data_IF_247278107766
#
_entry.id   IF_247278107766
#
_cell.length_a   1.000
_cell.length_b   1.000
_cell.length_c   1.000
_cell.angle_alpha   90.00
_cell.angle_beta   90.00
_cell.angle_gamma   90.00
#
_symmetry.space_group_name_H-M   'P 1'
#
loop_
_entity.id
_entity.type
_entity.pdbx_description
1 polymer ?
#
# COMPACT_ATOMS: atom_id res chain seq x y z
N UNK A 1 11.18 14.00 -23.40
CA UNK A 1 12.74 13.89 -23.24
C UNK A 1 12.50 12.64 -21.92
N UNK A 2 13.60 11.83 -22.18
CA UNK A 2 13.49 10.72 -21.20
C UNK A 2 13.13 11.34 -19.39
N UNK A 3 11.93 10.38 -19.47
CA UNK A 3 12.33 10.84 -17.47
C UNK A 3 13.35 10.30 -16.81
N UNK A 4 13.42 11.50 -15.40
CA UNK A 4 14.20 10.66 -14.38
C UNK A 4 13.51 9.14 -13.35
N UNK A 5 14.39 8.71 -13.02
CA UNK A 5 13.96 7.55 -12.04
C UNK A 5 13.10 8.04 -11.13
N UNK A 6 11.73 7.87 -10.69
CA UNK A 6 10.86 7.83 -9.91
C UNK A 6 11.15 8.34 -8.60
N UNK A 7 10.43 9.53 -7.77
CA UNK A 7 11.23 9.63 -6.38
C UNK A 7 9.90 10.26 -5.88
N UNK A 8 9.89 9.60 -4.33
CA UNK A 8 8.82 9.80 -3.23
C UNK A 8 8.38 11.53 -3.41
N UNK A 9 7.08 11.46 -3.45
CA UNK A 9 6.22 12.23 -3.90
C UNK A 9 5.90 12.93 -5.03
N UNK A 10 6.08 12.28 -6.30
CA UNK A 10 6.10 12.44 -7.28
C UNK A 10 4.47 11.71 -7.48
N UNK A 11 4.42 12.28 -8.83
CA UNK A 11 3.08 12.34 -9.30
C UNK A 11 3.25 12.05 -10.69
N UNK A 12 2.23 10.43 -11.41
CA UNK A 12 2.67 10.32 -12.56
C UNK A 12 1.37 9.75 -12.88
N UNK A 13 0.91 9.49 -14.27
CA UNK A 13 -0.70 8.53 -14.51
C UNK A 13 -0.10 7.79 -15.40
N UNK A 14 -0.57 6.71 -14.61
CA UNK A 14 -0.15 5.34 -14.89
C UNK A 14 -1.55 4.36 -14.69
N UNK A 15 -1.35 3.51 -16.08
CA UNK A 15 -2.04 2.28 -15.68
C UNK A 15 -2.00 1.08 -14.94
N UNK A 16 -2.16 0.86 -13.57
CA UNK A 16 -1.25 -0.13 -12.73
C UNK A 16 -1.60 -1.82 -13.47
N UNK A 17 -1.24 -2.38 -14.31
CA UNK A 17 -1.50 -3.47 -14.83
C UNK A 17 -0.91 -4.60 -14.42
N UNK A 18 -0.06 -4.57 -13.94
CA UNK A 18 0.78 -4.97 -12.98
C UNK A 18 1.30 -4.76 -11.72
N UNK A 19 0.19 -5.72 -10.51
CA UNK A 19 0.49 -5.12 -9.40
C UNK A 19 1.15 -6.35 -8.48
N UNK A 20 1.78 -5.67 -7.37
CA UNK A 20 2.48 -6.97 -6.34
C UNK A 20 0.72 -6.95 -5.54
N UNK A 21 0.57 -8.18 -5.27
CA UNK A 21 -0.31 -8.55 -4.04
C UNK A 21 -0.16 -9.40 -3.28
N UNK A 22 -0.31 -9.81 -1.91
CA UNK A 22 0.20 -10.44 -0.74
C UNK A 22 -1.07 -11.10 0.02
N UNK A 23 -1.39 -12.61 -0.19
CA UNK A 23 -2.09 -13.25 0.20
C UNK A 23 -2.78 -13.44 1.69
N UNK A 24 -3.22 -14.10 2.67
CA UNK A 24 -3.57 -14.05 3.77
C UNK A 24 -2.37 -14.50 4.85
N UNK A 25 -1.95 -15.79 3.65
CA UNK A 25 -0.87 -16.36 4.65
C UNK A 25 0.95 -15.42 4.17
N UNK A 26 0.66 -14.70 3.62
CA UNK A 26 1.64 -13.75 3.56
C UNK A 26 2.74 -14.10 2.40
N UNK A 27 2.04 -14.57 1.17
CA UNK A 27 2.99 -15.26 -0.25
C UNK A 27 2.71 -13.72 -0.90
N UNK A 28 3.83 -13.16 -1.51
CA UNK A 28 3.51 -11.94 -2.44
C UNK A 28 3.95 -12.67 -3.86
N UNK A 29 2.97 -12.56 -4.64
CA UNK A 29 3.30 -12.63 -6.21
C UNK A 29 3.17 -11.27 -7.29
N UNK A 30 3.25 -11.50 -8.15
CA UNK A 30 3.20 -10.60 -9.24
C UNK A 30 1.56 -11.14 -10.04
N UNK A 31 0.59 -10.18 -10.46
CA UNK A 31 -0.39 -10.60 -10.91
C UNK A 31 -0.92 -9.64 -12.16
N UNK A 32 -0.90 -9.48 -12.87
CA UNK A 32 -1.82 -9.31 -14.27
C UNK A 32 -3.19 -8.81 -14.09
N UNK A 33 -3.19 -7.52 -13.41
CA UNK A 33 -5.33 -7.44 -13.54
C UNK A 33 -5.68 -6.90 -14.37
N UNK A 34 -5.81 -7.94 -15.43
CA UNK A 34 -6.88 -7.36 -16.84
C UNK A 34 -8.49 -7.37 -16.91
N UNK A 35 -8.85 -8.26 -15.29
CA UNK A 35 -10.43 -8.12 -14.92
C UNK A 35 -10.71 -7.82 -13.21
N UNK A 36 -11.40 -7.58 -13.01
CA UNK A 36 -12.15 -6.99 -11.95
C UNK A 36 -12.55 -7.65 -11.23
N UNK A 37 -12.00 -8.16 -9.75
CA UNK A 37 -12.85 -9.52 -9.26
C UNK A 37 -11.19 -9.94 -7.85
N UNK A 38 -11.44 -11.39 -8.07
CA UNK A 38 -10.81 -12.28 -7.10
C UNK A 38 -9.47 -12.98 -7.93
N UNK A 39 -8.42 -12.97 -7.75
CA UNK A 39 -7.34 -13.57 -8.06
C UNK A 39 -6.83 -14.68 -6.49
N UNK A 40 -6.72 -15.63 -7.41
CA UNK A 40 -5.68 -17.04 -6.48
C UNK A 40 -4.45 -17.15 -6.63
N UNK A 41 -4.34 -17.19 -4.83
CA UNK A 41 -2.41 -16.66 -4.48
C UNK A 41 -1.97 -18.09 -5.83
N UNK A 42 -0.75 -17.58 -6.57
CA UNK A 42 0.02 -18.61 -6.77
C UNK A 42 0.25 -19.49 -5.98
N UNK A 43 0.55 -19.45 -5.26
CA UNK A 43 1.40 -20.87 -3.72
C UNK A 43 0.29 -21.19 -2.89
N UNK A 44 -0.71 -20.68 -2.89
CA UNK A 44 -1.96 -21.32 -1.86
C UNK A 44 -3.65 -20.77 -2.39
N UNK A 45 -4.16 -21.60 -2.30
CA UNK A 45 -5.47 -21.51 -2.64
C UNK A 45 -6.30 -20.04 -1.66
N UNK A 46 -5.64 -19.35 -1.84
CA UNK A 46 -6.50 -18.35 -0.91
C UNK A 46 -6.91 -17.36 -2.09
N UNK A 47 -7.68 -16.68 -1.84
CA UNK A 47 -8.81 -15.95 -2.32
C UNK A 47 -8.19 -14.53 -2.35
N UNK A 48 -7.83 -13.62 -3.13
CA UNK A 48 -7.22 -12.30 -2.82
C UNK A 48 -7.73 -11.38 -3.91
N UNK A 49 -8.79 -10.47 -3.04
CA UNK A 49 -10.16 -9.67 -3.65
C UNK A 49 -9.09 -8.70 -4.12
N UNK A 50 -8.85 -8.25 -5.55
CA UNK A 50 -8.59 -7.21 -6.17
C UNK A 50 -9.45 -6.29 -6.37
N UNK A 51 -10.61 -6.16 -6.40
CA UNK A 51 -11.53 -5.25 -6.62
C UNK A 51 -11.26 -3.40 -6.27
N UNK A 52 -10.67 -3.32 -5.27
CA UNK A 52 -9.99 -2.37 -4.31
C UNK A 52 -8.81 -1.32 -5.35
N UNK A 53 -8.23 -2.13 -6.45
CA UNK A 53 -7.57 -1.48 -6.92
C UNK A 53 -8.03 -0.54 -8.47
N UNK A 54 -7.97 0.60 -8.19
CA UNK A 54 -8.14 1.40 -8.88
C UNK A 54 -7.52 1.41 -10.61
N UNK A 55 -8.44 1.22 -11.47
CA UNK A 55 -7.58 0.45 -12.79
C UNK A 55 -7.86 1.51 -13.99
N UNK A 56 -7.40 1.78 -15.09
CA UNK A 56 -7.56 2.79 -16.01
C UNK A 56 -6.53 3.53 -15.68
N UNK A 57 -6.07 4.55 -16.70
CA UNK A 57 -5.18 5.30 -16.72
C UNK A 57 -5.10 6.47 -15.49
N UNK A 58 -5.04 6.75 -14.26
CA UNK A 58 -5.15 7.59 -13.69
C UNK A 58 -3.89 8.36 -12.41
N UNK A 59 -3.93 9.43 -11.73
CA UNK A 59 -2.98 9.58 -10.82
C UNK A 59 -2.37 8.86 -9.86
N UNK A 60 -1.46 8.64 -9.85
CA UNK A 60 -0.44 7.95 -8.38
C UNK A 60 1.12 8.79 -8.25
N UNK A 61 0.93 8.67 -6.65
CA UNK A 61 1.84 8.94 -6.05
C UNK A 61 2.74 8.36 -5.53
N UNK A 62 4.04 8.19 -5.80
CA UNK A 62 5.47 7.47 -5.76
C UNK A 62 5.38 7.68 -4.14
N UNK A 63 5.35 6.61 -3.54
CA UNK A 63 5.87 6.53 -2.05
C UNK A 63 7.18 6.42 -1.74
N UNK A 64 7.77 4.98 -2.04
CA UNK A 64 8.55 4.23 -1.71
C UNK A 64 9.38 3.33 -3.23
N UNK A 65 10.50 3.27 -3.58
CA UNK A 65 10.83 2.40 -4.05
C UNK A 65 11.70 0.86 -3.67
N UNK A 66 11.16 0.35 -3.87
CA UNK A 66 11.48 -1.46 -3.36
C UNK A 66 12.23 -2.24 -4.98
N UNK A 67 12.90 -2.90 -4.06
CA UNK A 67 13.69 -4.09 -5.39
C UNK A 67 13.14 -5.28 -4.55
N UNK A 68 12.71 -6.04 -5.22
CA UNK A 68 12.41 -7.44 -5.01
C UNK A 68 12.71 -8.78 -5.55
N UNK A 69 13.21 -9.39 -5.18
CA UNK A 69 13.71 -11.15 -5.72
C UNK A 69 12.74 -12.18 -6.17
N UNK A 70 12.18 -12.23 -7.36
CA UNK A 70 11.17 -13.51 -6.97
C UNK A 70 12.34 -14.90 -8.17
N UNK A 71 11.63 -15.79 -8.57
CA UNK A 71 12.71 -16.57 -9.17
C UNK A 71 13.19 -16.59 -10.95
N UNK A 72 12.54 -14.71 -11.44
CA UNK A 72 13.13 -14.28 -12.53
C UNK A 72 14.00 -13.12 -12.71
N UNK A 73 14.54 -13.08 -11.18
CA UNK A 73 15.39 -12.20 -10.70
C UNK A 73 14.81 -11.48 -9.75
N UNK A 74 16.08 -10.07 -9.71
CA UNK A 74 15.41 -8.96 -9.29
C UNK A 74 14.64 -8.03 -10.10
N UNK A 75 13.40 -7.65 -9.45
CA UNK A 75 12.31 -6.64 -10.21
C UNK A 75 12.13 -5.79 -9.17
N UNK A 76 12.48 -4.31 -10.01
CA UNK A 76 12.36 -2.85 -9.25
C UNK A 76 10.83 -2.64 -9.29
N UNK A 77 10.43 -2.42 -8.23
CA UNK A 77 9.41 -2.07 -8.09
C UNK A 77 8.64 -0.76 -7.15
N UNK A 78 7.48 -0.18 -7.32
CA UNK A 78 7.50 1.49 -6.35
C UNK A 78 6.11 1.32 -5.57
N UNK A 79 5.67 1.18 -4.56
CA UNK A 79 4.99 1.74 -3.83
C UNK A 79 4.63 2.66 -4.02
N UNK A 80 2.93 2.68 -4.54
CA UNK A 80 2.22 4.01 -4.72
C UNK A 80 0.95 4.23 -4.82
N UNK A 81 0.25 5.41 -4.17
CA UNK A 81 -1.11 5.81 -3.39
C UNK A 81 -1.38 6.23 -4.79
N UNK A 82 -2.70 5.30 -5.20
CA UNK A 82 -3.70 5.61 -6.06
C UNK A 82 -4.57 7.62 -5.52
N UNK A 83 -4.30 8.27 -6.56
CA UNK A 83 -5.47 9.26 -6.64
C UNK A 83 -6.57 9.23 -7.22
N UNK A 84 -8.03 9.06 -6.55
CA UNK A 84 -9.14 9.83 -7.63
C UNK A 84 -9.39 11.09 -7.34
N UNK A 85 -10.58 11.57 -8.41
CA UNK A 85 -11.44 12.82 -7.90
C UNK A 85 -12.63 12.38 -7.31
N UNK A 86 -12.86 10.91 -7.14
CA UNK A 86 -14.32 10.80 -6.64
C UNK A 86 -14.82 11.07 -5.43
N UNK A 87 -16.02 12.03 -5.43
CA UNK A 87 -16.08 12.21 -3.75
C UNK A 87 -16.86 11.03 -2.83
N UNK A 88 -16.95 9.61 -3.13
CA UNK A 88 -16.95 8.90 -2.51
C UNK A 88 -16.09 9.02 -1.47
N UNK A 89 -15.00 8.76 -1.61
CA UNK A 89 -14.08 8.66 -0.51
C UNK A 89 -13.74 9.54 0.53
N UNK A 90 -14.51 10.80 0.66
CA UNK A 90 -14.57 11.80 1.49
C UNK A 90 -14.75 11.00 3.08
N UNK A 91 -13.86 11.88 3.96
CA UNK A 91 -14.50 11.70 5.25
C UNK A 91 -13.33 10.38 6.14
N UNK A 92 -13.09 9.47 5.26
CA UNK A 92 -11.85 8.36 5.61
C UNK A 92 -10.73 9.10 6.15
N UNK A 93 -10.42 8.45 7.36
CA UNK A 93 -9.35 8.53 8.20
C UNK A 93 -7.87 8.37 7.32
N UNK A 94 -7.99 7.44 6.11
CA UNK A 94 -7.28 6.71 5.24
C UNK A 94 -7.37 7.69 3.95
N UNK A 95 -7.62 9.15 3.88
CA UNK A 95 -8.20 9.69 2.68
C UNK A 95 -7.25 10.66 2.84
N UNK A 96 -7.00 11.79 2.18
CA UNK A 96 -6.44 12.91 2.43
C UNK A 96 -6.60 14.04 1.04
N UNK A 97 -7.44 14.83 1.21
CA UNK A 97 -7.39 15.42 -0.14
C UNK A 97 -6.53 16.43 -0.29
N UNK A 98 -6.08 16.42 -1.53
CA UNK A 98 -5.08 17.38 -2.64
C UNK A 98 -5.64 18.44 -2.91
N UNK A 99 -5.49 19.83 -2.84
CA UNK A 99 -6.17 21.00 -3.75
C UNK A 99 -4.88 21.21 -4.81
N UNK A 100 -5.24 20.90 -5.83
CA UNK A 100 -4.43 21.35 -7.12
C UNK A 100 -3.87 22.48 -7.27
N UNK A 101 -2.42 22.23 -7.95
CA UNK A 101 -1.78 23.12 -7.94
C UNK A 101 -0.57 23.41 -8.81
N UNK A 102 0.07 24.74 -9.24
CA UNK A 102 1.07 24.37 -10.78
C UNK A 102 2.18 23.19 -10.37
N UNK A 103 2.16 22.80 -9.17
CA UNK A 103 3.70 22.37 -8.66
C UNK A 103 2.95 20.89 -8.48
N UNK A 104 1.92 20.31 -7.98
CA UNK A 104 1.18 18.74 -8.16
C UNK A 104 0.96 18.47 -9.49
N UNK A 105 0.54 19.50 -10.20
CA UNK A 105 -0.19 19.10 -11.88
C UNK A 105 -1.39 18.58 -11.85
N UNK A 106 -2.08 18.56 -10.69
CA UNK A 106 -3.17 18.48 -10.74
C UNK A 106 -4.14 18.99 -11.26
N UNK A 107 -5.50 18.46 -12.33
CA UNK A 107 -6.50 19.56 -12.64
C UNK A 107 -7.39 19.95 -11.86
N UNK A 108 -7.53 19.04 -10.89
CA UNK A 108 -8.89 19.23 -9.84
C UNK A 108 -8.19 18.42 -8.52
N UNK A 109 -9.56 18.93 -7.80
CA UNK A 109 -9.67 18.29 -6.25
C UNK A 109 -9.28 16.95 -6.33
N UNK A 110 -8.10 15.92 -5.65
CA UNK A 110 -7.79 14.87 -5.59
C UNK A 110 -7.74 14.36 -4.36
N UNK A 111 -8.42 13.08 -4.41
CA UNK A 111 -7.93 12.17 -3.15
C UNK A 111 -6.80 11.38 -3.25
N UNK A 112 -5.93 11.30 -2.08
CA UNK A 112 -4.66 10.13 -1.53
C UNK A 112 -5.58 9.37 -1.21
N UNK A 113 -5.82 7.90 -1.55
CA UNK A 113 -6.04 6.89 -1.15
C UNK A 113 -5.19 6.00 0.04
N UNK A 114 -4.47 6.49 1.18
CA UNK A 114 -3.39 5.74 1.84
C UNK A 114 -3.79 4.16 1.83
N UNK A 115 -5.09 3.93 2.53
CA UNK A 115 -5.67 2.57 2.46
C UNK A 115 -5.62 1.42 1.31
N UNK A 116 -5.25 1.96 -0.13
CA UNK A 116 -5.47 1.50 -1.31
C UNK A 116 -3.64 1.45 -1.68
N UNK A 117 -2.84 1.71 -1.01
CA UNK A 117 -1.44 2.03 -1.21
C UNK A 117 -1.10 0.03 -1.82
N UNK A 118 -0.14 0.36 -3.04
CA UNK A 118 -0.09 -0.64 -3.89
C UNK A 118 1.05 -0.66 -4.14
N UNK A 119 1.50 -1.50 -4.46
CA UNK A 119 3.17 -2.54 -4.98
C UNK A 119 3.26 -2.68 -6.88
N UNK A 120 3.44 -1.44 -7.36
CA UNK A 120 3.49 -1.77 -8.88
C UNK A 120 4.71 -1.58 -9.52
N UNK A 121 4.56 -2.80 -10.32
CA UNK A 121 5.69 -2.69 -11.33
C UNK A 121 6.52 -1.74 -12.03
N UNK A 122 8.01 -1.58 -11.65
CA UNK A 122 8.69 -0.27 -12.46
C UNK A 122 8.66 -0.12 -13.76
N UNK A 123 8.22 -1.17 -14.48
CA UNK A 123 7.58 -0.76 -16.12
C UNK A 123 6.55 0.05 -16.65
N UNK A 124 5.54 -0.02 -15.28
CA UNK A 124 4.43 0.65 -15.63
C UNK A 124 4.50 2.63 -15.64
N UNK A 125 6.10 2.82 -14.91
CA UNK A 125 6.11 4.22 -15.30
C UNK A 125 6.80 4.08 -16.63
N UNK A 126 7.10 3.41 -17.89
CA UNK A 126 8.25 3.31 -18.46
C UNK A 126 7.39 3.33 -20.05
N UNK A 127 7.76 4.43 -20.96
CA UNK A 127 7.00 3.99 -22.21
C UNK A 127 7.67 2.90 -22.70
N UNK A 128 6.94 2.38 -23.76
CA UNK A 128 7.34 1.27 -24.90
C UNK A 128 8.92 0.97 -25.19
N UNK A 129 9.62 2.41 -25.35
CA UNK A 129 11.31 2.37 -25.72
C UNK A 129 11.81 1.83 -24.19
N UNK A 130 11.39 2.08 -23.02
CA UNK A 130 11.84 1.34 -21.60
C UNK A 130 12.26 2.93 -20.64
N UNK A 131 11.83 4.08 -21.51
CA UNK A 131 12.67 5.42 -21.25
C UNK A 131 11.15 5.86 -19.82
N UNK A 132 11.54 6.25 -18.74
CA UNK A 132 11.00 6.66 -17.37
C UNK A 132 9.67 7.97 -18.10
N UNK A 133 8.78 7.93 -18.09
CA UNK A 133 7.27 8.43 -18.24
C UNK A 133 7.95 10.08 -17.91
N UNK A 134 7.22 10.70 -18.41
CA UNK A 134 7.41 11.95 -17.92
C UNK A 134 6.73 12.89 -16.57
N UNK A 135 7.10 12.77 -15.39
CA UNK A 135 6.45 13.29 -14.26
C UNK A 135 5.32 14.66 -14.35
N UNK A 136 4.20 14.41 -14.10
CA UNK A 136 3.32 15.32 -13.90
C UNK A 136 3.39 16.56 -12.95
N UNK A 137 3.69 15.57 -11.58
CA UNK A 137 4.17 16.92 -10.63
C UNK A 137 4.63 16.55 -9.57
N UNK A 138 4.80 16.89 -8.34
CA UNK A 138 5.18 16.17 -6.91
C UNK A 138 4.74 17.33 -6.19
N UNK A 139 3.86 16.20 -4.79
CA UNK A 139 3.60 16.78 -3.33
C UNK A 139 4.60 17.79 -3.18
N UNK A 140 3.78 18.77 -2.38
CA UNK A 140 4.34 19.52 -1.49
C UNK A 140 4.92 19.07 -0.22
N UNK A 141 5.56 19.21 1.15
CA UNK A 141 6.26 19.04 2.05
C UNK A 141 5.06 18.67 3.27
N UNK A 142 3.77 20.12 3.11
CA UNK A 142 2.72 19.62 3.94
C UNK A 142 1.90 18.39 3.38
N UNK A 143 1.63 18.02 2.35
CA UNK A 143 1.09 17.25 1.84
C UNK A 143 1.68 15.61 2.02
N UNK A 144 2.97 15.68 1.60
CA UNK A 144 3.91 14.56 2.45
C UNK A 144 3.26 14.19 3.60
N UNK A 145 3.99 15.34 4.70
CA UNK A 145 3.68 15.03 5.61
C UNK A 145 2.28 13.97 6.15
N UNK A 146 1.30 15.27 5.93
CA UNK A 146 0.09 14.52 6.58
C UNK A 146 -0.62 12.78 5.42
N UNK A 147 0.10 12.57 4.82
CA UNK A 147 -0.24 11.38 4.05
C UNK A 147 0.46 10.65 4.91
N UNK A 148 2.14 11.05 5.32
CA UNK A 148 3.21 10.05 6.30
C UNK A 148 2.28 9.84 7.38
N UNK A 149 1.46 10.79 8.05
CA UNK A 149 0.53 10.25 9.51
C UNK A 149 -0.87 9.86 8.76
N UNK A 150 -1.22 9.15 8.19
CA UNK A 150 -2.05 8.53 7.65
C UNK A 150 -1.71 6.81 7.51
N UNK A 151 -0.46 7.47 6.86
CA UNK A 151 -0.08 5.70 6.56
C UNK A 151 0.27 5.37 7.83
N UNK A 152 1.20 5.79 8.73
CA UNK A 152 1.66 5.19 10.29
C UNK A 152 0.02 4.95 10.54
N UNK A 153 -0.91 6.00 11.09
CA UNK A 153 -2.22 5.84 10.82
C UNK A 153 -2.86 4.15 10.97
N UNK A 154 -3.15 3.91 9.01
CA UNK A 154 -3.06 2.76 8.37
C UNK A 154 -2.59 1.43 8.78
N UNK A 155 -1.23 1.60 8.85
CA UNK A 155 -0.21 0.49 9.05
C UNK A 155 -0.24 0.38 10.47
N UNK A 156 -1.09 0.70 11.37
CA UNK A 156 -1.01 0.59 12.88
C UNK A 156 0.76 0.91 13.24
N UNK A 157 1.25 1.66 12.84
CA UNK A 157 2.88 2.21 13.15
C UNK A 157 2.71 3.44 13.91
N UNK A 158 1.88 3.80 15.07
CA UNK A 158 1.94 4.43 15.87
C UNK A 158 3.01 3.94 16.75
N UNK A 159 3.63 5.24 17.10
CA UNK A 159 5.46 4.98 17.68
C UNK A 159 4.47 4.27 19.11
N UNK A 160 3.77 4.53 19.40
CA UNK A 160 3.14 3.82 20.88
C UNK A 160 1.42 3.70 20.85
N UNK A 161 1.10 3.06 20.27
CA UNK A 161 -0.63 2.65 20.35
C UNK A 161 -0.74 3.13 22.18
N UNK A 162 -2.08 3.89 22.05
CA UNK A 162 -2.27 4.04 23.48
C UNK A 162 -3.24 2.82 23.50
N UNK A 163 -3.16 2.39 25.04
CA UNK A 163 -4.22 1.31 25.63
C UNK A 163 -5.87 1.17 25.01
N UNK A 164 -6.30 2.73 24.95
CA UNK A 164 -7.43 2.89 24.24
C UNK A 164 -7.73 2.44 22.70
N UNK A 165 -6.59 2.75 21.69
CA UNK A 165 -6.47 1.98 20.89
C UNK A 165 -6.36 0.78 20.53
N UNK A 166 -5.51 -0.30 21.88
CA UNK A 166 -5.63 -1.31 21.59
C UNK A 166 -7.19 -1.71 22.18
N UNK A 167 -7.73 -1.49 22.84
CA UNK A 167 -9.35 -2.18 23.35
C UNK A 167 -10.24 -1.63 22.52
N UNK A 168 -9.86 -0.62 21.45
CA UNK A 168 -11.20 -0.29 20.37
C UNK A 168 -10.84 -1.41 19.19
N UNK A 169 -9.23 -1.71 18.91
CA UNK A 169 -9.12 -2.26 17.85
C UNK A 169 -8.21 -3.91 18.12
N UNK A 170 -8.73 -4.70 19.30
CA UNK A 170 -8.64 -5.75 19.53
C UNK A 170 -9.51 -7.02 18.70
N UNK A 171 -8.63 -7.71 18.20
CA UNK A 171 -9.47 -8.94 17.22
C UNK A 171 -8.69 -10.17 17.20
N UNK A 172 -9.82 -10.82 17.24
CA UNK A 172 -9.10 -12.55 17.45
C UNK A 172 -7.77 -12.52 16.06
N UNK A 173 -8.19 -11.94 14.96
CA UNK A 173 -7.42 -11.85 13.87
C UNK A 173 -6.30 -10.74 13.93
N UNK A 174 -6.11 -9.72 15.08
CA UNK A 174 -4.72 -9.10 15.13
C UNK A 174 -4.36 -9.75 16.03
N UNK A 175 -5.09 -10.29 16.75
CA UNK A 175 -3.82 -11.27 17.91
C UNK A 175 -3.31 -12.41 17.09
N UNK A 176 -4.07 -13.16 16.28
CA UNK A 176 -3.53 -14.01 15.82
C UNK A 176 -2.17 -13.68 14.78
N UNK A 177 -2.06 -12.48 14.29
CA UNK A 177 -0.83 -11.57 13.19
C UNK A 177 0.28 -11.52 14.14
N UNK A 178 -0.30 -10.94 15.45
CA UNK A 178 0.86 -10.63 16.24
C UNK A 178 1.61 -11.58 17.29
N UNK A 179 0.92 -12.67 17.25
CA UNK A 179 1.21 -14.16 17.96
C UNK A 179 2.43 -14.89 16.47
N UNK A 180 1.51 -14.55 15.33
CA UNK A 180 2.85 -15.28 14.07
C UNK A 180 3.61 -14.82 13.79
N UNK A 181 3.98 -13.11 14.17
CA UNK A 181 5.25 -12.38 13.90
C UNK A 181 6.01 -12.28 15.36
N UNK A 182 5.70 -13.32 16.59
CA UNK A 182 6.66 -13.51 17.05
C UNK A 182 7.83 -14.26 16.82
N UNK A 183 8.74 -13.94 17.21
CA UNK A 183 10.69 -14.30 16.46
C UNK A 183 11.01 -15.50 16.65
N UNK A 184 10.02 -16.62 17.94
CA UNK A 184 10.88 -17.77 18.07
C UNK A 184 9.85 -18.81 18.67
N UNK A 185 9.51 -19.89 18.11
CA UNK A 185 8.80 -20.85 19.27
C UNK A 185 8.78 -20.70 20.57
N UNK A 186 9.43 -20.47 21.19
CA UNK A 186 9.48 -20.42 23.01
C UNK A 186 8.65 -19.09 23.48
N UNK A 187 9.04 -17.88 22.48
CA UNK A 187 8.05 -16.61 22.49
C UNK A 187 6.66 -16.79 22.75
N UNK A 188 6.42 -17.66 21.24
CA UNK A 188 5.58 -17.78 21.00
C UNK A 188 4.67 -18.60 22.57
N UNK A 189 5.46 -20.22 22.28
CA UNK A 189 4.88 -20.20 24.20
C UNK A 189 4.43 -19.58 25.22
N UNK A 190 5.61 -18.88 25.80
CA UNK A 190 5.53 -17.99 27.03
C UNK A 190 4.34 -16.68 26.58
N UNK A 191 4.17 -16.36 25.49
CA UNK A 191 2.58 -15.55 25.21
C UNK A 191 1.46 -16.63 25.42
N UNK A 192 1.50 -17.66 25.05
CA UNK A 192 -0.07 -18.19 25.38
C UNK A 192 0.09 -18.53 26.41
N UNK A 193 1.20 -19.22 27.12
CA UNK A 193 0.76 -19.62 28.56
C UNK A 193 0.74 -18.70 29.70
N UNK A 194 1.04 -17.38 29.04
CA UNK A 194 0.66 -16.13 30.40
C UNK A 194 -0.39 -16.19 30.04
N UNK A 195 -1.31 -15.83 28.55
CA UNK A 195 -2.55 -15.71 28.34
C UNK A 195 -3.43 -16.18 28.75
N UNK A 196 -3.34 -17.83 29.14
CA UNK A 196 -4.06 -19.09 29.59
C UNK A 196 -4.05 -18.94 31.23
N UNK A 197 -2.81 -18.52 31.91
CA UNK A 197 -2.77 -18.25 33.14
C UNK A 197 -3.27 -16.86 33.86
N UNK A 198 -3.85 -16.34 33.02
CA UNK A 198 -4.57 -14.49 33.19
C UNK A 198 -6.20 -15.18 33.22
N UNK A 199 -5.98 -16.18 32.25
CA UNK A 199 -7.91 -16.54 32.00
C UNK A 199 -8.30 -17.58 33.06
N UNK A 200 -7.40 -18.53 33.59
CA UNK A 200 -7.44 -19.23 34.53
C UNK A 200 -7.65 -18.65 36.07
N UNK A 201 -7.06 -17.39 35.91
CA UNK A 201 -7.48 -16.09 37.47
C UNK A 201 -8.77 -15.73 37.69
#
# INVERSE_FOLDING_TARGET
>A
MAGQKPRQGWIYFINPYRLYLRCHFGHIHIYDLDEPGEVECKTCTDIINSSRVLRGEHPHIIWTSDEFQDQSGYIATFSAIPLTSQTTYTGLTTTYPINPTQKNGLDKKSYALVHQLCTVDANCFKDSAGNWLERKGQLEKADKDAIDERLKFYLGLTDNPSDDWWAKNASIELLKKVYYSLPNKDIKSQAIEELINDLES
#
